data_IF_190432487124
#
_entry.id   IF_190432487124
#
_cell.length_a   1.000
_cell.length_b   1.000
_cell.length_c   1.000
_cell.angle_alpha   90.00
_cell.angle_beta   90.00
_cell.angle_gamma   90.00
#
_symmetry.space_group_name_H-M   'P 1'
#
loop_
_entity.id
_entity.type
_entity.pdbx_description
1 polymer ?
#
# COMPACT_ATOMS: atom_id res chain seq x y z
N UNK A 1 2.22 6.64 4.48
CA UNK A 1 3.52 7.10 4.44
C UNK A 1 4.15 6.03 3.23
N UNK A 2 4.25 4.91 3.67
CA UNK A 2 4.70 3.69 2.97
C UNK A 2 3.27 3.08 2.05
N UNK A 3 2.17 3.38 2.39
CA UNK A 3 0.83 2.82 1.45
C UNK A 3 0.60 4.22 0.23
N UNK A 4 0.81 5.16 0.95
CA UNK A 4 0.65 6.45 -0.12
C UNK A 4 1.87 6.03 -1.42
N UNK A 5 3.39 5.89 -1.37
CA UNK A 5 4.45 5.10 -2.06
C UNK A 5 3.82 4.26 -2.81
N UNK A 6 3.36 2.81 -2.40
CA UNK A 6 2.65 2.08 -2.73
C UNK A 6 1.48 2.39 -4.05
N UNK A 7 0.49 3.61 -3.03
CA UNK A 7 -0.59 3.50 -4.59
C UNK A 7 -0.12 4.70 -5.30
N UNK A 8 0.56 5.49 -5.19
CA UNK A 8 1.58 5.99 -6.77
C UNK A 8 2.12 5.13 -7.10
N UNK A 9 3.20 4.34 -6.98
CA UNK A 9 3.36 3.56 -7.84
C UNK A 9 2.46 2.72 -9.29
N UNK A 10 1.67 2.09 -8.47
CA UNK A 10 0.40 1.39 -8.69
C UNK A 10 0.17 1.63 -10.27
N UNK A 11 -0.09 3.43 -10.03
CA UNK A 11 -0.38 3.67 -11.98
C UNK A 11 0.82 3.24 -13.08
N UNK A 12 2.22 2.79 -12.56
CA UNK A 12 3.02 2.33 -13.32
C UNK A 12 3.36 0.81 -13.17
N UNK A 13 2.75 0.07 -12.63
CA UNK A 13 3.12 -1.45 -12.27
C UNK A 13 3.06 -2.25 -14.07
N UNK A 14 3.73 -2.88 -14.14
CA UNK A 14 3.62 -3.92 -15.21
C UNK A 14 3.62 -5.72 -14.70
N UNK A 15 2.81 -6.40 -15.93
CA UNK A 15 3.33 -7.86 -15.33
C UNK A 15 4.37 -8.58 -14.97
N UNK A 16 4.24 -8.75 -14.17
CA UNK A 16 5.88 -9.68 -13.33
C UNK A 16 6.74 -8.22 -12.19
N UNK A 17 5.90 -7.46 -12.63
CA UNK A 17 6.15 -6.40 -11.11
C UNK A 17 5.68 -6.95 -10.15
N UNK A 18 6.38 -6.19 -9.08
CA UNK A 18 5.91 -5.94 -7.78
C UNK A 18 6.77 -4.87 -6.74
N UNK A 19 5.90 -3.78 -6.20
CA UNK A 19 6.15 -2.94 -5.18
C UNK A 19 6.24 -3.07 -4.03
N UNK A 20 6.97 -2.83 -2.95
CA UNK A 20 6.20 -2.83 -1.97
C UNK A 20 6.96 -1.60 -0.85
N UNK A 21 6.60 -0.78 -0.25
CA UNK A 21 6.88 -0.45 0.71
C UNK A 21 6.79 -0.59 2.05
N UNK A 22 7.53 -0.42 2.96
CA UNK A 22 7.19 -1.21 4.47
C UNK A 22 7.88 -0.60 5.64
N UNK A 23 7.36 -0.16 6.44
CA UNK A 23 7.81 0.55 7.73
C UNK A 23 8.38 -0.75 8.66
N UNK A 24 9.45 -0.85 9.18
CA UNK A 24 10.23 -1.73 9.70
C UNK A 24 9.53 -2.25 11.43
N UNK A 25 9.31 -0.86 12.00
CA UNK A 25 8.36 -1.13 13.42
C UNK A 25 6.86 -1.76 12.93
N UNK A 26 6.59 -2.38 11.68
CA UNK A 26 5.66 -3.01 11.63
C UNK A 26 4.65 -2.04 11.49
N UNK A 27 4.54 -0.45 11.68
CA UNK A 27 3.46 0.51 11.58
C UNK A 27 3.92 1.78 10.49
N UNK A 28 2.54 1.67 9.49
CA UNK A 28 2.64 2.77 8.95
C UNK A 28 1.41 3.72 9.08
N UNK A 29 1.78 5.24 9.95
CA UNK A 29 0.89 6.22 9.90
C UNK A 29 0.53 5.29 11.26
N UNK A 30 -1.15 5.90 11.26
CA UNK A 30 -2.29 5.21 12.11
C UNK A 30 -2.96 4.18 12.14
N UNK A 31 -2.29 3.23 10.80
CA UNK A 31 -2.98 1.89 10.80
C UNK A 31 -2.18 0.81 11.03
N UNK A 32 -2.90 0.15 11.27
CA UNK A 32 -2.70 -1.26 11.61
C UNK A 32 -1.10 -2.27 10.72
N UNK A 33 -1.04 -1.60 9.41
CA UNK A 33 -0.20 -2.26 8.54
C UNK A 33 1.23 -1.68 8.75
N UNK A 34 2.17 -2.48 7.98
CA UNK A 34 3.24 -1.75 8.07
C UNK A 34 3.17 -1.44 6.52
N UNK A 35 2.49 -1.07 5.58
CA UNK A 35 3.10 -0.59 4.67
C UNK A 35 1.65 -1.34 3.76
N UNK A 36 2.07 -0.74 1.90
CA UNK A 36 1.45 -1.80 1.38
C UNK A 36 2.82 -2.35 0.32
N UNK A 37 1.95 -3.62 -0.72
CA UNK A 37 2.17 -4.23 -1.64
C UNK A 37 1.40 -3.14 -3.15
N UNK A 38 1.91 -3.19 -4.24
CA UNK A 38 0.82 -3.48 -5.19
C UNK A 38 1.89 -4.03 -6.52
N UNK A 39 0.82 -4.85 -7.02
CA UNK A 39 1.65 -5.36 -8.67
C UNK A 39 0.06 -5.05 -9.94
N UNK A 40 0.02 -5.82 -10.57
CA UNK A 40 -0.68 -5.72 -11.95
C UNK A 40 -2.42 -6.69 -10.86
N UNK A 41 -2.40 -7.60 -10.64
CA UNK A 41 -3.29 -7.72 -9.90
C UNK A 41 -4.17 -7.03 -8.88
N UNK A 42 -3.59 -6.33 -7.92
CA UNK A 42 -3.88 -5.02 -7.43
C UNK A 42 -4.79 -4.33 -7.94
N UNK A 43 -3.46 -3.75 -8.88
CA UNK A 43 -4.31 -2.92 -9.57
C UNK A 43 -5.48 -3.04 -10.37
N UNK A 44 -5.97 -4.75 -11.23
CA UNK A 44 -7.00 -4.58 -11.69
C UNK A 44 -8.37 -5.52 -10.38
N UNK A 45 -7.89 -5.24 -9.50
CA UNK A 45 -8.98 -5.47 -8.14
C UNK A 45 -9.42 -4.01 -8.02
N UNK A 46 -8.49 -3.10 -7.95
CA UNK A 46 -8.90 -1.80 -7.98
C UNK A 46 -9.96 -1.36 -9.46
N UNK A 47 -9.22 -2.03 -10.11
CA UNK A 47 -10.54 -1.45 -11.35
C UNK A 47 -11.85 -1.87 -11.45
N UNK A 48 -12.18 -3.01 -10.85
CA UNK A 48 -13.18 -4.09 -10.76
C UNK A 48 -13.85 -3.70 -9.65
N UNK A 49 -13.48 -3.03 -9.05
CA UNK A 49 -14.03 -2.23 -7.11
C UNK A 49 -14.47 -0.72 -7.95
N UNK A 50 -14.68 -0.68 -8.84
CA UNK A 50 -14.52 0.97 -9.33
C UNK A 50 -13.89 2.14 -8.17
N UNK A 51 -12.77 1.73 -7.78
CA UNK A 51 -11.72 2.71 -7.28
C UNK A 51 -11.32 3.72 -7.41
N UNK A 52 -10.66 4.62 -7.29
CA UNK A 52 -10.28 5.98 -7.95
C UNK A 52 -8.79 6.39 -6.53
N UNK A 53 -8.49 5.68 -7.28
CA UNK A 53 -6.31 5.75 -6.68
C UNK A 53 -6.35 7.29 -6.32
N UNK A 54 -6.33 7.95 -7.29
CA UNK A 54 -6.33 9.70 -6.84
C UNK A 54 -7.38 10.21 -6.09
N UNK A 55 -8.83 10.38 -5.82
CA UNK A 55 -9.43 10.35 -4.71
C UNK A 55 -8.79 9.91 -3.47
N UNK A 56 -8.22 8.86 -3.39
CA UNK A 56 -8.22 8.11 -2.63
C UNK A 56 -6.50 8.68 -1.56
N UNK A 57 -5.75 8.77 -2.51
CA UNK A 57 -4.63 9.71 -2.59
C UNK A 57 -4.67 11.34 -1.68
N UNK A 58 -5.46 11.92 -2.52
CA UNK A 58 -6.06 13.34 -2.04
C UNK A 58 -6.19 13.64 -0.94
N UNK A 59 -7.23 12.80 -0.36
CA UNK A 59 -7.72 12.72 0.89
C UNK A 59 -6.99 11.71 1.97
N UNK A 60 -5.62 11.37 1.65
CA UNK A 60 -4.88 10.56 2.78
C UNK A 60 -5.40 9.51 3.18
N UNK A 61 -5.95 8.63 2.13
CA UNK A 61 -6.79 7.79 2.74
C UNK A 61 -6.39 6.36 2.19
N UNK A 62 -4.96 6.17 1.97
CA UNK A 62 -4.35 4.54 0.98
C UNK A 62 -4.66 3.77 1.99
N UNK A 63 -5.10 3.54 3.17
CA UNK A 63 -5.44 2.47 4.21
C UNK A 63 -6.57 1.93 3.81
N UNK A 64 -7.85 2.76 3.74
CA UNK A 64 -9.28 2.40 2.88
C UNK A 64 -9.01 1.68 1.56
N UNK A 65 -7.98 2.13 0.45
CA UNK A 65 -7.31 1.50 -0.71
C UNK A 65 -7.58 0.41 -0.26
N UNK A 66 -6.46 0.13 0.41
CA UNK A 66 -5.70 -1.19 0.35
C UNK A 66 -6.54 -2.33 0.90
N UNK A 67 -7.30 -1.86 2.16
CA UNK A 67 -8.49 -2.80 2.67
C UNK A 67 -9.14 -3.42 1.44
N UNK A 68 -9.71 -1.91 0.11
CA UNK A 68 -10.98 -2.45 -0.48
C UNK A 68 -9.83 -3.37 -1.89
N UNK A 69 -9.09 -2.95 -2.16
CA UNK A 69 -8.09 -3.85 -3.53
C UNK A 69 -7.40 -4.75 -3.09
N UNK A 70 -7.04 -4.65 -1.77
CA UNK A 70 -5.92 -5.88 -1.33
C UNK A 70 -4.63 -5.03 -1.57
N UNK A 71 -3.28 -5.60 -0.54
CA UNK A 71 -2.39 -5.48 -0.22
C UNK A 71 -1.96 -5.01 0.64
N UNK A 72 -2.58 -4.55 1.58
CA UNK A 72 -2.25 -4.20 3.12
C UNK A 72 -1.08 -5.12 2.94
N UNK A 73 0.12 -4.65 3.81
CA UNK A 73 1.33 -5.46 4.50
C UNK A 73 1.14 -5.62 6.21
N UNK A 74 0.47 -6.77 6.41
CA UNK A 74 0.38 -6.63 8.10
C UNK A 74 1.26 -7.80 8.55
N UNK A 75 1.88 -7.17 9.38
CA UNK A 75 2.68 -7.82 9.91
C UNK A 75 3.00 -8.01 11.73
N UNK A 76 2.02 -6.89 12.05
CA UNK A 76 2.27 -6.71 13.82
C UNK A 76 3.39 -5.80 13.64
N UNK A 77 3.59 -5.46 15.08
CA UNK A 77 4.81 -4.42 15.76
C UNK A 77 5.91 -5.49 15.71
N UNK A 78 6.93 -5.03 15.28
CA UNK A 78 8.23 -6.18 14.79
C UNK A 78 8.92 -5.60 16.12
N UNK A 79 8.87 -5.04 17.25
CA UNK A 79 9.76 -4.52 18.09
C UNK A 79 10.62 -3.77 17.63
N UNK A 80 11.26 -3.11 16.88
CA UNK A 80 12.64 -2.71 16.24
C UNK A 80 12.33 -1.50 15.48
N UNK A 81 12.93 -0.52 14.98
CA UNK A 81 13.12 0.53 13.92
C UNK A 81 14.06 0.94 13.74
N UNK A 82 14.37 0.63 12.27
CA UNK A 82 15.22 0.80 11.21
C UNK A 82 14.89 1.88 10.23
N UNK A 83 13.87 2.46 10.08
CA UNK A 83 12.87 3.18 9.04
C UNK A 83 11.97 1.89 8.11
N UNK A 84 11.94 2.68 6.89
CA UNK A 84 11.45 1.89 5.83
C UNK A 84 12.62 1.63 4.82
N UNK A 85 11.93 0.39 4.36
CA UNK A 85 12.06 -0.17 3.04
C UNK A 85 11.45 -0.41 1.95
N UNK A 86 11.82 -0.03 0.87
CA UNK A 86 11.04 -0.17 -0.38
C UNK A 86 11.93 -1.55 -1.76
#
# INVERSE_FOLDING_TARGET
RNQEMALVNMGRMVEGELFASIGTDGIDGKSHAAGAMVDVSIMDSAKEKGLDPGGYLAENDSTSFFERAGGLLVTGPSGTNVADVQ
#
